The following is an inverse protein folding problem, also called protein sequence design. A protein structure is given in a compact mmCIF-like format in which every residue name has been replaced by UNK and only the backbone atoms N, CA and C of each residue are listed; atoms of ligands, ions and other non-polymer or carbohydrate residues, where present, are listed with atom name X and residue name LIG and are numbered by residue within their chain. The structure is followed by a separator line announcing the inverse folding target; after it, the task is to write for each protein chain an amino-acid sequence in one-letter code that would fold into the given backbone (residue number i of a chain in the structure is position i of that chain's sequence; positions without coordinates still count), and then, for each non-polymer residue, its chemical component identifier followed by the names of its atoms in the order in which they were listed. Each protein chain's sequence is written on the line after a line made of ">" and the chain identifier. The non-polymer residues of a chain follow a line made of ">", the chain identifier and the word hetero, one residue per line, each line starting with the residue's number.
data_IF_792938673996
#
_entry.id   IF_792938673996
#
_cell.length_a   1.000
_cell.length_b   1.000
_cell.length_c   1.000
_cell.angle_alpha   90.00
_cell.angle_beta   90.00
_cell.angle_gamma   90.00
#
_symmetry.space_group_name_H-M   'P 1'
#
loop_
_entity.id
_entity.type
_entity.pdbx_description
1 polymer ?
#
# COMPACT_ATOMS: atom_id res chain seq x y z
N UNK A 1 -27.00 21.50 25.66
CA UNK A 1 -25.76 20.72 25.66
C UNK A 1 -25.80 19.35 26.84
N UNK A 2 -25.82 19.76 27.79
CA UNK A 2 -25.98 18.85 28.97
C UNK A 2 -26.50 17.28 28.51
N UNK A 3 -27.55 16.64 27.35
CA UNK A 3 -27.63 15.55 27.10
C UNK A 3 -26.82 14.69 26.02
N UNK A 4 -26.17 15.68 25.65
CA UNK A 4 -25.33 14.94 24.37
C UNK A 4 -24.35 13.91 24.63
N UNK A 5 -23.26 14.58 25.67
CA UNK A 5 -22.33 14.09 26.22
C UNK A 5 -22.50 12.74 27.29
N UNK A 6 -23.85 12.32 27.72
CA UNK A 6 -23.26 10.83 28.48
C UNK A 6 -23.81 9.91 27.01
N UNK A 7 -24.30 9.93 26.05
CA UNK A 7 -24.27 9.35 24.59
C UNK A 7 -23.23 8.99 24.21
N UNK A 8 -22.44 10.58 23.86
CA UNK A 8 -20.87 10.29 23.25
C UNK A 8 -20.05 9.29 24.58
N UNK A 9 -19.94 9.61 25.88
CA UNK A 9 -19.23 8.48 26.80
C UNK A 9 -19.90 7.46 26.67
N UNK A 10 -21.39 7.07 26.62
CA UNK A 10 -21.46 5.71 26.65
C UNK A 10 -20.89 5.17 25.76
N UNK A 11 -21.19 5.62 23.92
CA UNK A 11 -20.63 4.84 23.13
C UNK A 11 -19.04 4.66 22.68
N UNK A 12 -18.41 5.64 23.51
CA UNK A 12 -16.88 5.80 23.49
C UNK A 12 -16.31 4.26 24.81
N UNK A 13 -16.92 4.55 25.39
CA UNK A 13 -16.66 3.89 26.69
C UNK A 13 -16.81 2.06 26.22
N UNK A 14 -18.23 1.86 25.77
CA UNK A 14 -18.55 0.08 25.63
C UNK A 14 -17.57 -0.16 24.38
N UNK A 15 -17.55 0.68 23.11
CA UNK A 15 -16.26 0.19 22.44
C UNK A 15 -14.64 0.28 22.96
N UNK A 16 -14.05 1.03 23.68
CA UNK A 16 -12.95 1.08 24.38
C UNK A 16 -12.97 -0.09 24.73
N UNK A 17 -13.56 -0.59 25.82
CA UNK A 17 -13.26 -1.49 27.09
C UNK A 17 -14.07 -2.60 26.06
N UNK A 18 -14.10 -3.25 25.29
CA UNK A 18 -14.81 -3.99 24.33
C UNK A 18 -13.25 -4.94 23.76
N UNK A 19 -13.39 -6.60 24.27
CA UNK A 19 -12.18 -7.37 23.79
C UNK A 19 -12.17 -7.17 22.17
N UNK A 20 -13.01 -6.72 21.05
CA UNK A 20 -12.79 -6.71 20.20
C UNK A 20 -11.99 -5.52 20.00
N UNK A 21 -12.18 -4.42 20.63
CA UNK A 21 -10.85 -3.40 20.49
C UNK A 21 -9.20 -3.72 20.84
N UNK A 22 -9.34 -3.90 21.96
CA UNK A 22 -8.21 -4.22 22.34
C UNK A 22 -7.68 -5.41 21.52
N UNK A 23 -7.94 -6.44 20.85
CA UNK A 23 -7.64 -7.57 20.33
C UNK A 23 -6.89 -6.68 19.18
N UNK A 24 -7.95 -5.65 18.11
CA UNK A 24 -7.66 -5.29 16.90
C UNK A 24 -6.98 -4.45 16.95
N UNK A 25 -6.94 -3.09 18.01
CA UNK A 25 -5.59 -2.15 18.51
C UNK A 25 -4.04 -2.58 18.79
N UNK A 26 -4.21 -3.82 19.29
CA UNK A 26 -2.81 -4.65 19.49
C UNK A 26 -2.62 -5.34 17.75
N UNK A 27 -3.32 -6.07 17.19
CA UNK A 27 -3.72 -7.48 16.63
C UNK A 27 -3.22 -6.54 15.00
N UNK A 28 -3.92 -5.74 14.69
CA UNK A 28 -3.54 -4.48 13.33
C UNK A 28 -2.14 -4.34 13.13
N UNK A 29 -1.63 -3.24 14.25
CA UNK A 29 -0.41 -3.11 13.86
C UNK A 29 0.85 -4.66 13.74
N UNK A 30 0.31 -5.17 14.37
CA UNK A 30 1.20 -6.66 14.56
C UNK A 30 0.98 -6.99 13.05
N UNK A 31 -0.14 -7.59 12.86
CA UNK A 31 -0.69 -8.05 10.91
C UNK A 31 0.39 -6.82 10.27
N UNK A 32 0.08 -5.69 10.18
CA UNK A 32 0.48 -4.91 9.19
C UNK A 32 1.95 -5.45 8.91
N UNK A 33 2.85 -4.76 10.59
CA UNK A 33 4.13 -5.47 10.25
C UNK A 33 4.47 -6.48 10.02
N UNK A 34 3.94 -7.78 9.87
CA UNK A 34 4.36 -9.15 9.66
C UNK A 34 3.67 -8.89 7.99
N UNK A 35 2.79 -8.67 7.50
CA UNK A 35 2.55 -8.45 6.29
C UNK A 35 3.73 -7.55 5.52
N UNK A 36 4.51 -6.71 5.98
CA UNK A 36 5.78 -6.05 5.57
C UNK A 36 6.78 -6.46 5.94
N UNK A 37 6.97 -7.29 7.07
CA UNK A 37 8.05 -8.49 7.12
C UNK A 37 8.47 -9.27 6.55
N UNK A 38 7.36 -10.19 6.20
CA UNK A 38 7.20 -11.86 6.26
C UNK A 38 7.67 -11.75 4.45
N UNK A 39 7.16 -10.86 3.15
CA UNK A 39 8.10 -11.00 2.51
C UNK A 39 9.55 -10.68 2.40
N UNK A 40 10.06 -9.54 3.08
CA UNK A 40 11.34 -9.73 3.28
C UNK A 40 11.94 -10.65 4.03
N UNK A 41 11.65 -11.14 4.83
CA UNK A 41 11.83 -12.49 5.62
C UNK A 41 12.12 -13.84 4.82
N UNK A 42 11.26 -14.18 3.83
CA UNK A 42 10.87 -14.94 2.72
C UNK A 42 12.16 -14.80 1.74
N UNK A 43 12.26 -13.52 1.57
CA UNK A 43 13.05 -13.66 -0.03
C UNK A 43 14.33 -13.40 0.23
N UNK A 44 14.79 -12.96 1.92
CA UNK A 44 15.95 -13.21 2.75
C UNK A 44 16.60 -14.84 2.20
N UNK A 45 15.20 -15.46 2.68
CA UNK A 45 15.75 -16.94 3.12
C UNK A 45 16.01 -18.14 1.74
N UNK A 46 14.84 -17.30 0.74
CA UNK A 46 15.12 -18.00 -0.94
C UNK A 46 16.70 -17.56 -1.34
N UNK A 47 17.29 -16.33 -1.22
CA UNK A 47 18.54 -16.22 -1.71
C UNK A 47 19.66 -16.99 -1.02
N UNK A 48 19.48 -18.05 0.59
CA UNK A 48 20.31 -18.53 0.57
C UNK A 48 21.06 -19.62 -0.18
N UNK A 49 20.09 -20.04 -1.20
CA UNK A 49 20.67 -21.27 -2.33
C UNK A 49 20.85 -20.62 -3.64
N UNK A 50 22.34 -21.31 -3.60
CA UNK A 50 22.94 -20.31 -5.02
C UNK A 50 21.87 -21.30 -5.93
N UNK A 51 21.46 -20.23 -7.59
CA UNK A 51 20.88 -21.18 -8.65
C UNK A 51 22.06 -21.97 -8.96
N UNK A 52 21.45 -23.07 -9.68
CA UNK A 52 22.47 -23.91 -10.83
C UNK A 52 21.87 -23.69 -11.89
N UNK A 53 22.81 -22.59 -12.84
CA UNK A 53 22.59 -22.86 -14.20
C UNK A 53 23.54 -23.28 -15.09
N UNK A 54 23.32 -23.45 -16.03
CA UNK A 54 24.26 -24.19 -17.42
C UNK A 54 24.09 -23.10 -18.39
N UNK A 55 24.87 -22.97 -18.82
CA UNK A 55 25.67 -22.05 -20.28
C UNK A 55 25.82 -22.69 -21.17
N UNK A 56 25.00 -23.03 -22.32
CA UNK A 56 25.36 -23.12 -23.72
C UNK A 56 25.70 -22.62 -24.73
N UNK A 57 26.63 -22.58 -25.15
CA UNK A 57 27.09 -21.55 -26.61
C UNK A 57 27.50 -22.18 -27.46
N UNK A 58 26.77 -21.52 -28.38
CA UNK A 58 26.50 -22.04 -29.86
C UNK A 58 27.82 -21.25 -30.73
N UNK A 59 28.17 -20.14 -30.13
CA UNK A 59 28.89 -19.18 -30.72
C UNK A 59 30.53 -19.90 -30.36
N UNK A 60 30.43 -19.84 -29.68
CA UNK A 60 31.75 -21.26 -29.47
C UNK A 60 33.28 -20.51 -28.33
N UNK A 61 32.52 -19.09 -28.45
CA UNK A 61 33.84 -18.04 -28.03
C UNK A 61 33.26 -17.53 -26.32
N UNK A 62 31.96 -17.57 -26.02
CA UNK A 62 31.28 -16.42 -24.97
C UNK A 62 31.56 -17.18 -23.54
N UNK A 63 31.07 -18.89 -23.98
CA UNK A 63 31.12 -19.82 -22.68
C UNK A 63 31.94 -19.55 -21.64
N UNK A 64 33.16 -19.08 -21.68
CA UNK A 64 34.23 -19.02 -20.12
C UNK A 64 34.09 -17.65 -19.70
N UNK A 65 33.64 -16.79 -20.50
CA UNK A 65 34.07 -15.58 -20.40
C UNK A 65 32.38 -15.46 -19.35
N UNK A 66 31.29 -15.59 -20.21
CA UNK A 66 29.86 -15.52 -19.47
C UNK A 66 29.76 -16.46 -18.06
N UNK A 67 30.48 -17.54 -17.77
CA UNK A 67 30.55 -18.38 -16.20
C UNK A 67 31.33 -17.74 -15.48
N UNK A 68 32.60 -17.26 -16.09
CA UNK A 68 33.79 -16.15 -14.86
C UNK A 68 32.94 -15.08 -14.83
N UNK A 69 31.67 -14.20 -15.50
CA UNK A 69 31.15 -13.00 -15.61
C UNK A 69 29.92 -13.58 -14.38
N UNK A 70 29.29 -14.92 -14.27
CA UNK A 70 28.33 -15.21 -13.48
C UNK A 70 28.57 -15.47 -12.30
N UNK A 71 30.08 -16.18 -12.11
CA UNK A 71 30.72 -17.11 -11.35
C UNK A 71 31.35 -15.88 -10.12
N UNK A 72 31.48 -14.36 -10.23
CA UNK A 72 31.38 -13.41 -10.02
C UNK A 72 30.75 -12.60 -9.47
N UNK A 73 29.29 -12.80 -9.84
CA UNK A 73 27.88 -12.59 -9.33
C UNK A 73 27.94 -12.42 -7.95
N UNK A 74 27.66 -11.75 -6.62
CA UNK A 74 27.49 -12.11 -5.70
C UNK A 74 26.08 -11.32 -4.89
N UNK A 75 25.55 -11.77 -4.20
CA UNK A 75 24.01 -10.93 -3.33
C UNK A 75 24.57 -12.10 -2.00
N UNK A 76 24.33 -10.59 -1.42
CA UNK A 76 24.84 -10.67 0.19
C UNK A 76 25.88 -11.01 0.79
N UNK A 77 27.00 -10.99 -0.27
CA UNK A 77 28.39 -11.43 -0.14
C UNK A 77 28.56 -12.67 -0.21
N UNK A 78 27.46 -14.11 -0.53
CA UNK A 78 27.62 -14.74 -0.92
C UNK A 78 27.57 -15.15 -3.10
N UNK A 79 28.00 -15.97 -3.52
CA UNK A 79 27.95 -16.27 -4.80
C UNK A 79 26.12 -16.66 -4.97
N UNK A 80 25.73 -15.86 -6.11
CA UNK A 80 24.73 -16.40 -6.38
C UNK A 80 24.26 -17.40 -7.39
N UNK A 81 24.85 -17.61 -8.46
CA UNK A 81 25.43 -18.70 -9.10
C UNK A 81 26.25 -20.15 -8.95
N UNK A 82 25.96 -21.09 -9.40
CA UNK A 82 26.89 -22.10 -9.58
C UNK A 82 26.60 -22.51 -11.08
N UNK A 83 27.98 -21.99 -11.78
CA UNK A 83 27.69 -22.54 -13.15
C UNK A 83 27.57 -23.68 -13.53
N UNK A 84 27.07 -24.66 -14.28
CA UNK A 84 27.91 -25.63 -14.75
C UNK A 84 27.95 -25.59 -16.46
N UNK A 85 29.36 -26.19 -16.76
CA UNK A 85 29.53 -26.16 -18.34
C UNK A 85 29.11 -27.34 -18.97
N UNK A 86 28.38 -26.46 -19.88
CA UNK A 86 27.57 -27.48 -21.19
C UNK A 86 28.56 -27.68 -22.43
N UNK A 87 28.82 -28.71 -22.89
CA UNK A 87 29.86 -28.70 -24.07
C UNK A 87 28.67 -28.73 -25.29
N UNK A 88 29.10 -27.06 -26.16
CA UNK A 88 28.52 -26.66 -27.09
C UNK A 88 29.72 -27.83 -27.90
N UNK A 89 29.02 -29.14 -28.66
CA UNK A 89 29.48 -29.81 -29.94
C UNK A 89 29.02 -29.57 -30.80
N UNK A 90 29.02 -29.92 -32.17
CA UNK A 90 28.15 -30.35 -33.68
C UNK A 90 26.43 -30.45 -33.13
N UNK A 91 26.44 -31.11 -31.44
CA UNK A 91 24.75 -31.43 -31.34
C UNK A 91 24.38 -30.79 -30.42
N UNK A 92 24.27 -29.38 -31.21
CA UNK A 92 23.90 -28.35 -29.78
C UNK A 92 22.49 -28.59 -29.47
N UNK A 93 21.22 -28.91 -30.48
CA UNK A 93 20.23 -29.15 -30.27
C UNK A 93 19.51 -30.33 -29.36
N UNK A 94 20.33 -31.14 -29.63
CA UNK A 94 20.37 -32.71 -28.25
C UNK A 94 21.06 -32.15 -26.72
N UNK A 95 22.09 -31.39 -26.66
CA UNK A 95 22.00 -31.04 -25.40
C UNK A 95 21.33 -29.73 -24.72
N UNK A 96 20.81 -28.88 -25.65
CA UNK A 96 19.18 -28.61 -25.62
C UNK A 96 18.72 -28.90 -24.53
N UNK A 97 18.27 -30.18 -25.46
CA UNK A 97 17.10 -31.24 -24.99
C UNK A 97 17.23 -31.61 -23.17
N UNK A 98 19.22 -31.95 -23.45
CA UNK A 98 18.93 -32.63 -22.28
C UNK A 98 19.01 -31.68 -20.96
N UNK A 99 19.34 -30.50 -21.17
CA UNK A 99 19.45 -29.38 -20.50
C UNK A 99 18.33 -28.96 -19.92
N UNK A 100 17.26 -29.12 -20.72
CA UNK A 100 15.89 -29.07 -20.02
C UNK A 100 15.12 -30.13 -19.58
N UNK A 101 16.05 -31.62 -20.05
CA UNK A 101 15.34 -32.22 -19.08
C UNK A 101 16.01 -32.44 -17.42
N UNK A 102 17.51 -32.04 -17.35
CA UNK A 102 17.94 -31.29 -16.17
C UNK A 102 17.04 -30.50 -15.37
N UNK A 103 16.45 -29.35 -16.37
CA UNK A 103 15.81 -28.13 -15.64
C UNK A 103 14.10 -28.92 -15.17
N UNK A 104 13.77 -29.82 -15.55
CA UNK A 104 12.54 -30.31 -15.61
C UNK A 104 12.89 -31.39 -14.49
N UNK A 105 13.57 -31.97 -14.00
CA UNK A 105 14.23 -33.20 -13.42
C UNK A 105 14.47 -32.29 -12.00
N UNK A 106 15.06 -30.99 -12.12
CA UNK A 106 15.23 -30.50 -11.00
C UNK A 106 16.65 -30.24 -10.62
N UNK A 107 17.68 -30.80 -11.03
CA UNK A 107 19.18 -30.94 -11.00
C UNK A 107 19.67 -29.47 -11.35
N UNK A 108 19.55 -28.73 -12.87
CA UNK A 108 19.39 -27.46 -12.83
C UNK A 108 18.65 -26.70 -12.09
N UNK A 109 18.51 -25.17 -11.92
CA UNK A 109 17.52 -24.11 -11.77
C UNK A 109 16.95 -23.76 -13.52
N UNK A 110 17.94 -23.35 -14.25
CA UNK A 110 17.87 -22.94 -15.42
C UNK A 110 19.13 -23.34 -16.70
N UNK A 111 18.98 -22.68 -17.43
CA UNK A 111 20.24 -22.93 -18.77
C UNK A 111 20.03 -21.56 -19.29
N UNK A 112 21.28 -20.74 -19.86
CA UNK A 112 21.72 -19.57 -20.58
C UNK A 112 21.64 -20.36 -22.10
N UNK A 113 21.18 -20.51 -22.85
CA UNK A 113 21.55 -20.31 -24.33
C UNK A 113 22.07 -19.12 -25.08
N UNK A 114 23.63 -19.04 -25.74
CA UNK A 114 23.79 -18.13 -26.31
C UNK A 114 23.96 -18.69 -27.59
N UNK A 115 22.82 -18.07 -28.86
CA UNK A 115 22.99 -18.31 -30.54
C UNK A 115 24.26 -18.06 -31.37
N UNK A 116 24.69 -18.32 -32.24
CA UNK A 116 26.18 -18.47 -33.00
C UNK A 116 26.29 -17.22 -33.12
N UNK A 117 24.84 -15.98 -33.44
CA UNK A 117 25.04 -14.72 -33.28
C UNK A 117 24.81 -13.76 -32.59
N UNK A 118 25.15 -14.12 -31.26
CA UNK A 118 24.81 -13.55 -30.15
C UNK A 118 25.54 -12.17 -30.03
N UNK A 119 26.74 -12.13 -30.36
CA UNK A 119 27.52 -11.14 -30.87
C UNK A 119 26.78 -9.49 -31.01
N UNK A 120 26.21 -10.26 -32.34
CA UNK A 120 25.67 -9.23 -33.61
C UNK A 120 23.95 -9.22 -32.91
N UNK A 121 23.39 -9.89 -33.01
CA UNK A 121 21.71 -10.01 -32.46
C UNK A 121 21.66 -9.10 -30.94
N UNK A 122 23.05 -9.13 -29.83
CA UNK A 122 22.91 -8.73 -28.48
C UNK A 122 21.69 -9.71 -28.44
N UNK A 123 21.65 -10.94 -28.00
CA UNK A 123 20.43 -11.72 -27.55
C UNK A 123 21.05 -12.80 -26.89
N UNK A 124 20.29 -13.16 -26.05
CA UNK A 124 20.31 -14.45 -25.16
C UNK A 124 19.25 -14.99 -24.30
N UNK A 125 19.08 -16.76 -24.79
CA UNK A 125 17.73 -17.20 -24.01
C UNK A 125 17.92 -17.84 -23.10
N UNK A 126 17.42 -16.96 -21.79
CA UNK A 126 17.30 -17.68 -20.47
C UNK A 126 16.45 -18.80 -20.34
N UNK A 127 16.30 -19.96 -20.11
CA UNK A 127 15.35 -21.17 -19.93
C UNK A 127 15.56 -21.94 -18.30
N UNK A 128 14.45 -21.26 -17.39
CA UNK A 128 14.25 -21.81 -16.06
C UNK A 128 12.78 -22.09 -15.72
N UNK A 129 12.69 -22.74 -14.63
CA UNK A 129 11.26 -23.21 -13.76
C UNK A 129 10.69 -21.70 -13.49
N UNK A 130 11.79 -20.88 -13.12
CA UNK A 130 10.87 -19.66 -12.39
C UNK A 130 11.90 -18.62 -13.42
N UNK A 131 10.90 -17.95 -13.96
CA UNK A 131 11.61 -16.83 -14.90
C UNK A 131 10.88 -15.57 -13.91
N UNK A 132 10.01 -15.75 -12.96
CA UNK A 132 9.55 -14.57 -12.28
C UNK A 132 10.28 -13.62 -11.39
N UNK A 133 12.13 -14.48 -11.09
CA UNK A 133 12.57 -13.59 -9.96
C UNK A 133 13.61 -12.54 -11.24
N UNK A 134 12.67 -11.32 -10.96
CA UNK A 134 13.31 -10.40 -11.43
C UNK A 134 14.66 -9.72 -11.12
N UNK A 135 15.00 -10.11 -9.64
CA UNK A 135 16.38 -9.85 -9.33
C UNK A 135 17.59 -10.71 -9.73
N UNK A 136 17.32 -12.48 -9.92
CA UNK A 136 18.11 -13.02 -10.63
C UNK A 136 18.38 -12.82 -12.01
N UNK A 137 17.16 -12.02 -12.52
CA UNK A 137 17.25 -12.34 -14.37
C UNK A 137 17.93 -11.08 -14.39
N UNK A 138 18.57 -9.91 -13.56
CA UNK A 138 19.00 -8.39 -14.02
C UNK A 138 20.45 -9.03 -13.75
N UNK A 139 20.69 -9.91 -12.86
CA UNK A 139 21.96 -10.13 -12.54
C UNK A 139 22.46 -11.19 -13.97
N UNK A 140 21.35 -12.11 -14.22
CA UNK A 140 21.74 -12.78 -15.68
C UNK A 140 22.29 -11.69 -16.72
N UNK A 141 21.49 -11.18 -16.64
CA UNK A 141 21.40 -10.14 -17.81
C UNK A 141 22.64 -9.00 -18.20
N UNK A 142 22.71 -8.86 -17.02
CA UNK A 142 23.95 -7.77 -16.66
C UNK A 142 25.24 -8.71 -16.67
N UNK A 143 25.40 -9.79 -16.61
CA UNK A 143 26.49 -10.59 -16.42
C UNK A 143 26.58 -10.93 -17.94
N UNK A 144 25.89 -10.97 -19.08
CA UNK A 144 25.92 -11.27 -20.30
C UNK A 144 26.47 -10.08 -20.88
N UNK A 145 25.29 -9.16 -20.90
CA UNK A 145 25.86 -7.53 -20.87
C UNK A 145 27.39 -7.28 -21.10
N UNK A 146 27.39 -7.58 -19.66
CA UNK A 146 29.52 -6.98 -19.50
C UNK A 146 30.24 -8.00 -20.69
N UNK A 147 30.16 -9.29 -20.77
CA UNK A 147 30.68 -10.25 -21.82
C UNK A 147 30.65 -9.67 -22.98
N UNK A 148 29.30 -9.69 -23.38
CA UNK A 148 29.09 -9.34 -24.72
C UNK A 148 29.81 -8.15 -25.38
N UNK A 149 29.79 -6.70 -24.29
CA UNK A 149 29.97 -5.44 -24.56
C UNK A 149 31.89 -5.97 -24.78
N UNK A 150 32.70 -6.25 -23.82
CA UNK A 150 34.01 -6.56 -23.82
C UNK A 150 34.41 -7.43 -24.54
N UNK A 151 34.24 -8.19 -25.47
CA UNK A 151 33.96 -8.88 -27.09
C UNK A 151 33.92 -8.24 -28.24
N UNK A 152 33.19 -6.96 -27.46
CA UNK A 152 32.68 -6.45 -29.03
C UNK A 152 33.95 -5.30 -29.17
N UNK A 153 34.05 -4.65 -27.95
CA UNK A 153 35.41 -3.69 -27.33
C UNK A 153 36.80 -4.44 -28.19
N UNK A 154 36.95 -5.46 -27.74
CA UNK A 154 38.10 -6.43 -27.88
C UNK A 154 38.14 -6.22 -29.31
N UNK A 155 36.97 -7.15 -30.50
CA UNK A 155 36.93 -6.88 -31.10
C UNK A 155 37.63 -5.26 -32.21
N UNK A 156 37.18 -4.14 -31.51
CA UNK A 156 37.74 -2.61 -32.46
C UNK A 156 38.83 -2.55 -31.83
N UNK A 157 39.97 -3.25 -31.40
CA UNK A 157 41.15 -3.49 -30.57
C UNK A 157 40.91 -2.02 -29.54
N UNK A 158 39.74 -2.23 -28.68
CA UNK A 158 39.48 -1.08 -27.39
C UNK A 158 39.65 -1.87 -26.27
N UNK A 159 40.46 -1.41 -25.41
CA UNK A 159 40.86 -2.36 -24.12
C UNK A 159 39.51 -2.22 -23.11
N UNK A 160 39.23 -3.43 -23.17
CA UNK A 160 37.84 -3.27 -22.41
C UNK A 160 37.66 -2.67 -20.70
N UNK A 161 39.18 -2.55 -20.43
CA UNK A 161 38.97 -2.33 -18.87
C UNK A 161 39.07 -0.86 -19.02
N UNK A 162 39.69 -0.62 -20.03
CA UNK A 162 39.41 1.26 -20.47
C UNK A 162 37.89 2.29 -20.01
N UNK A 163 37.34 1.15 -20.56
CA UNK A 163 36.22 1.29 -21.34
C UNK A 163 35.11 1.38 -20.00
N UNK A 164 35.32 0.62 -18.96
CA UNK A 164 34.89 0.03 -17.48
C UNK A 164 34.90 1.15 -16.59
N UNK A 165 36.50 1.35 -16.69
CA UNK A 165 36.62 2.83 -16.09
C UNK A 165 35.93 3.99 -16.41
N UNK A 166 35.60 4.39 -17.80
CA UNK A 166 34.95 5.52 -18.43
C UNK A 166 33.69 5.68 -18.45
N UNK A 167 32.91 4.32 -18.54
CA UNK A 167 31.30 3.61 -18.12
C UNK A 167 30.86 3.21 -16.83
N UNK A 168 31.77 3.46 -15.81
CA UNK A 168 31.61 3.27 -14.16
C UNK A 168 30.40 3.96 -14.50
N UNK A 169 29.14 3.18 -13.63
CA UNK A 169 28.08 3.70 -13.23
C UNK A 169 27.88 4.71 -12.67
N UNK A 170 27.60 5.83 -12.55
CA UNK A 170 27.36 6.73 -11.67
C UNK A 170 26.63 6.17 -9.91
N UNK A 171 26.67 6.08 -8.70
CA UNK A 171 26.08 6.00 -7.52
C UNK A 171 24.96 6.89 -7.20
N UNK A 172 23.77 7.01 -8.07
CA UNK A 172 23.20 8.04 -7.51
C UNK A 172 22.56 8.20 -6.16
N UNK A 173 23.20 8.79 -5.27
CA UNK A 173 22.63 8.85 -3.84
C UNK A 173 21.58 9.76 -3.87
N UNK A 174 20.17 9.55 -3.83
CA UNK A 174 18.80 10.22 -3.66
C UNK A 174 18.81 10.80 -2.52
N UNK A 175 18.82 12.49 -2.81
CA UNK A 175 19.26 13.23 -1.26
C UNK A 175 17.59 13.75 -1.28
N UNK A 176 16.25 13.37 -0.62
CA UNK A 176 15.00 14.59 -0.24
C UNK A 176 16.21 15.59 0.66
N UNK A 177 15.49 16.60 -0.33
CA UNK A 177 15.38 18.35 1.05
C UNK A 177 14.12 18.44 0.97
N UNK A 178 13.66 18.38 2.70
CA UNK A 178 12.77 18.82 3.40
C UNK A 178 12.72 20.10 3.51
N UNK A 179 11.61 20.95 3.39
CA UNK A 179 10.77 21.59 3.55
C UNK A 179 11.77 22.80 4.28
N UNK A 180 12.36 22.29 5.32
CA UNK A 180 13.17 23.33 6.39
C UNK A 180 14.29 23.18 5.65
N UNK A 181 14.98 22.79 4.82
CA UNK A 181 16.40 22.68 4.15
C UNK A 181 17.43 21.67 4.46
N UNK A 182 16.60 20.80 5.19
CA UNK A 182 17.19 19.55 5.64
C UNK A 182 16.85 18.39 4.21
N UNK A 183 18.74 18.14 4.62
CA UNK A 183 18.95 16.97 3.53
C UNK A 183 19.14 15.57 4.17
N UNK A 184 18.70 14.77 3.45
CA UNK A 184 18.47 13.48 4.02
C UNK A 184 18.48 12.38 3.03
N UNK A 185 19.34 11.54 2.72
CA UNK A 185 19.17 10.13 2.06
C UNK A 185 17.84 9.23 1.66
N UNK A 186 17.11 9.81 1.04
CA UNK A 186 15.71 8.44 0.49
C UNK A 186 15.87 8.15 -0.17
N UNK A 187 15.91 6.42 -0.40
CA UNK A 187 16.25 5.24 -0.87
C UNK A 187 14.12 4.89 -0.59
N UNK A 188 13.70 5.37 -1.12
CA UNK A 188 12.09 5.40 -0.85
C UNK A 188 11.34 4.59 0.07
N UNK A 189 12.75 4.74 1.15
CA UNK A 189 11.84 4.51 2.66
C UNK A 189 10.48 6.31 2.75
N UNK A 190 10.72 7.24 2.79
CA UNK A 190 9.27 7.69 2.39
C UNK A 190 8.03 7.85 1.81
N UNK A 191 8.40 7.04 0.35
CA UNK A 191 7.67 6.86 0.03
C UNK A 191 6.24 5.58 0.59
N UNK A 192 7.08 4.41 1.18
CA UNK A 192 6.66 3.36 1.46
C UNK A 192 6.11 3.77 3.37
N UNK A 193 6.27 4.94 4.13
CA UNK A 193 6.13 5.28 5.09
C UNK A 193 4.74 5.89 4.83
N UNK A 194 4.46 6.65 3.65
CA UNK A 194 3.32 7.29 2.92
C UNK A 194 1.94 6.05 2.82
N UNK A 195 2.41 5.14 2.47
CA UNK A 195 1.50 3.70 1.87
C UNK A 195 1.09 3.32 3.14
N UNK A 196 2.09 3.03 4.11
CA UNK A 196 1.49 2.70 5.48
C UNK A 196 0.55 3.95 6.16
N UNK A 197 0.86 4.81 5.75
CA UNK A 197 -0.07 5.73 7.17
C UNK A 197 -1.54 6.03 6.03
N UNK A 198 -1.64 5.92 4.50
CA UNK A 198 -2.57 5.91 3.91
C UNK A 198 -3.33 4.77 3.93
N UNK A 199 -2.90 3.36 4.21
CA UNK A 199 -3.51 2.21 4.63
C UNK A 199 -3.98 1.89 5.68
N UNK A 200 -2.95 2.54 6.80
CA UNK A 200 -3.61 2.99 8.31
C UNK A 200 -4.90 3.34 7.97
N UNK A 201 -4.92 5.03 7.29
CA UNK A 201 -6.20 6.02 7.61
C UNK A 201 -6.80 4.99 6.96
N UNK A 202 -6.49 4.50 5.49
CA UNK A 202 -8.15 3.98 4.50
C UNK A 202 -8.51 2.41 5.76
N UNK A 203 -7.91 1.55 6.10
CA UNK A 203 -8.70 0.65 6.90
C UNK A 203 -9.29 1.42 8.12
N UNK A 204 -8.86 2.40 8.87
CA UNK A 204 -9.59 2.64 10.33
C UNK A 204 -10.63 3.20 9.79
N UNK A 205 -10.91 4.46 8.68
CA UNK A 205 -12.01 4.78 8.21
C UNK A 205 -13.42 3.70 7.73
N UNK A 206 -12.41 2.53 7.14
CA UNK A 206 -13.45 1.77 6.88
C UNK A 206 -14.46 1.05 8.04
N UNK A 207 -12.84 0.56 8.85
CA UNK A 207 -13.27 -0.06 10.24
C UNK A 207 -14.42 0.61 10.98
N UNK A 208 -14.64 1.69 11.65
CA UNK A 208 -15.48 2.56 12.09
C UNK A 208 -16.10 2.68 11.79
N UNK A 209 -16.71 3.48 10.08
CA UNK A 209 -17.87 3.48 9.39
C UNK A 209 -18.53 2.23 9.47
N UNK A 210 -18.13 0.96 9.21
CA UNK A 210 -18.74 -0.22 9.58
C UNK A 210 -19.23 -0.75 11.29
N UNK A 211 -18.40 0.00 12.04
CA UNK A 211 -18.97 -0.22 13.21
C UNK A 211 -20.08 1.18 13.77
N UNK A 212 -20.14 2.08 13.38
CA UNK A 212 -21.72 2.90 13.03
C UNK A 212 -22.66 2.76 12.71
N UNK A 213 -22.39 1.83 11.22
CA UNK A 213 -23.64 0.94 10.34
C UNK A 213 -23.93 -0.07 11.11
N UNK A 214 -23.47 -1.11 12.10
CA UNK A 214 -23.67 -2.19 12.83
C UNK A 214 -24.18 -1.64 13.58
N UNK A 215 -23.98 -0.94 14.32
CA UNK A 215 -24.55 0.10 15.79
C UNK A 215 -25.43 0.42 15.66
N UNK A 216 -26.22 1.14 14.37
CA UNK A 216 -27.52 1.75 13.96
C UNK A 216 -28.39 0.45 14.09
N UNK A 217 -28.08 -0.84 12.86
CA UNK A 217 -29.11 -1.61 13.02
C UNK A 217 -29.11 -2.67 14.26
N UNK A 218 -27.95 -2.65 14.87
CA UNK A 218 -28.30 -3.05 16.45
C UNK A 218 -29.44 -2.61 16.94
N UNK A 219 -29.07 -0.97 17.59
CA UNK A 219 -30.41 -0.32 18.19
C UNK A 219 -32.00 -0.41 16.95
N UNK A 220 -31.57 -0.51 15.97
CA UNK A 220 -33.26 -0.59 15.19
C UNK A 220 -34.00 -2.39 15.55
N UNK A 221 -32.77 -3.03 15.30
CA UNK A 221 -33.28 -4.27 15.79
C UNK A 221 -33.55 -4.75 17.20
N UNK A 222 -33.08 -4.41 18.05
CA UNK A 222 -33.47 -4.14 19.54
C UNK A 222 -34.55 -3.41 20.28
N UNK A 223 -35.43 -2.49 19.41
CA UNK A 223 -36.64 -1.51 19.87
C UNK A 223 -35.73 -0.90 20.91
N UNK A 224 -34.33 -0.33 21.37
CA UNK A 224 -33.94 0.50 22.49
C UNK A 224 -33.83 1.94 21.61
N UNK A 225 -34.36 2.03 20.23
CA UNK A 225 -34.26 3.38 19.75
C UNK A 225 -35.68 4.09 20.14
N UNK A 226 -36.80 3.16 20.33
CA UNK A 226 -37.92 3.33 20.63
C UNK A 226 -38.29 4.17 22.32
N UNK A 227 -37.50 4.06 23.00
CA UNK A 227 -37.28 4.74 24.34
C UNK A 227 -36.23 5.80 24.24
N UNK A 228 -35.32 5.59 23.62
CA UNK A 228 -34.26 6.90 23.10
C UNK A 228 -35.03 8.12 22.79
N UNK A 229 -35.92 7.68 21.81
CA UNK A 229 -36.46 9.13 21.03
C UNK A 229 -37.40 9.79 21.52
N UNK A 230 -37.92 8.62 22.68
CA UNK A 230 -39.08 9.52 23.58
C UNK A 230 -38.17 10.83 24.64
N UNK A 231 -37.21 10.52 24.62
CA UNK A 231 -36.37 10.91 25.44
C UNK A 231 -35.24 11.98 25.05
N UNK A 232 -35.01 12.43 23.84
CA UNK A 232 -34.10 13.33 22.99
C UNK A 232 -34.17 12.72 21.71
N UNK A 233 -34.48 14.29 20.86
CA UNK A 233 -34.32 14.27 19.07
C UNK A 233 -33.07 13.39 18.45
N UNK A 234 -33.81 12.85 17.74
CA UNK A 234 -33.21 11.63 16.57
C UNK A 234 -31.43 12.24 16.25
N UNK A 235 -31.80 13.37 15.62
CA UNK A 235 -30.60 13.88 14.87
C UNK A 235 -29.18 14.23 16.41
N UNK A 236 -30.04 14.44 17.71
CA UNK A 236 -28.95 14.66 18.83
C UNK A 236 -28.10 13.17 19.09
N UNK A 237 -28.94 11.81 18.96
CA UNK A 237 -28.42 10.57 18.87
C UNK A 237 -27.65 10.28 18.05
N UNK A 238 -28.05 10.15 16.77
CA UNK A 238 -27.25 10.50 15.55
C UNK A 238 -25.68 10.85 15.62
N UNK A 239 -25.69 12.43 16.24
CA UNK A 239 -24.83 13.24 16.55
C UNK A 239 -23.65 12.53 17.73
N UNK A 240 -24.43 12.35 18.90
CA UNK A 240 -23.56 11.49 20.12
C UNK A 240 -22.96 10.07 19.83
N UNK A 241 -23.14 9.49 18.72
CA UNK A 241 -23.26 8.20 18.32
C UNK A 241 -22.39 8.40 17.51
N UNK A 242 -21.77 9.32 16.28
CA UNK A 242 -21.04 9.66 15.39
C UNK A 242 -19.69 10.23 16.23
N UNK A 243 -19.71 11.17 17.20
CA UNK A 243 -18.65 11.88 18.15
C UNK A 243 -18.08 10.98 19.12
N UNK A 244 -19.20 10.01 19.83
CA UNK A 244 -18.53 8.44 20.71
C UNK A 244 -17.82 6.96 19.66
N UNK A 245 -18.37 7.01 19.04
CA UNK A 245 -17.42 5.96 18.08
C UNK A 245 -16.81 6.63 17.40
N UNK A 246 -16.20 7.74 16.95
CA UNK A 246 -15.30 8.73 16.52
C UNK A 246 -14.31 8.83 17.31
N UNK A 247 -14.49 9.04 18.61
CA UNK A 247 -13.77 9.45 19.54
C UNK A 247 -13.19 7.92 19.71
N UNK A 248 -13.29 7.21 19.84
CA UNK A 248 -12.78 5.39 19.82
C UNK A 248 -11.86 5.24 18.50
N UNK A 249 -12.39 5.49 17.78
CA UNK A 249 -11.90 5.32 16.24
C UNK A 249 -10.25 6.18 16.39
N UNK A 250 -10.45 7.50 17.18
CA UNK A 250 -9.42 8.47 17.19
C UNK A 250 -8.18 7.97 18.50
N UNK A 251 -8.88 7.11 19.19
CA UNK A 251 -7.91 6.32 20.22
C UNK A 251 -6.79 5.39 19.48
N UNK A 252 -7.86 4.33 18.96
CA UNK A 252 -6.74 3.42 17.89
C UNK A 252 -5.95 3.70 17.15
N UNK A 253 -6.42 4.94 16.80
CA UNK A 253 -5.80 5.87 15.13
C UNK A 253 -4.41 6.25 16.35
N UNK A 254 -4.47 6.84 17.34
CA UNK A 254 -3.33 7.20 18.05
C UNK A 254 -2.39 6.33 18.19
N UNK A 255 -3.25 5.82 19.06
CA UNK A 255 -2.11 4.10 19.60
C UNK A 255 -1.36 3.69 18.28
N UNK A 256 -2.12 3.55 17.42
CA UNK A 256 -1.08 2.80 15.76
C UNK A 256 -0.17 3.97 15.64
N UNK A 257 -0.41 5.34 15.69
CA UNK A 257 0.48 6.05 15.18
C UNK A 257 1.56 6.33 16.16
N UNK A 258 1.80 6.15 17.42
CA UNK A 258 2.24 6.12 18.45
C UNK A 258 3.31 4.18 18.05
N UNK A 259 2.76 3.70 17.92
CA UNK A 259 3.30 2.93 17.67
C UNK A 259 4.35 2.60 16.44
N UNK A 260 3.89 3.51 15.54
CA UNK A 260 4.53 3.37 14.60
C UNK A 260 6.26 4.29 15.06
N UNK A 261 6.06 5.71 15.61
CA UNK A 261 6.78 5.98 15.99
C UNK A 261 7.77 5.64 17.04
N UNK A 262 7.38 4.80 17.78
CA UNK A 262 8.20 4.22 18.27
C UNK A 262 8.81 2.97 17.79
N UNK A 263 8.17 2.01 16.73
CA UNK A 263 8.98 1.55 15.69
C UNK A 263 10.27 2.17 15.35
N UNK A 264 10.08 3.27 14.38
CA UNK A 264 10.82 4.44 13.96
C UNK A 264 11.56 4.45 14.64
N UNK A 265 11.72 4.93 15.96
CA UNK A 265 12.99 5.08 17.00
C UNK A 265 13.78 4.39 17.19
N UNK A 266 13.43 3.05 17.58
CA UNK A 266 13.81 1.56 17.56
C UNK A 266 15.12 0.90 16.88
N UNK A 267 13.68 1.18 15.16
CA UNK A 267 14.64 0.91 14.21
C UNK A 267 15.60 1.87 14.19
N UNK A 268 15.98 3.07 14.03
CA UNK A 268 16.63 3.79 14.24
C UNK A 268 18.03 3.48 14.48
N UNK A 269 18.07 3.32 16.11
CA UNK A 269 19.07 2.56 17.38
C UNK A 269 19.36 1.32 16.63
N UNK A 270 19.00 0.33 16.06
CA UNK A 270 19.16 -0.85 15.87
C UNK A 270 20.14 -1.09 14.20
N UNK A 271 20.25 0.15 13.80
CA UNK A 271 20.66 0.05 12.31
C UNK A 271 22.10 -0.47 12.10
N UNK A 272 22.45 -1.05 12.73
CA UNK A 272 23.99 -2.00 12.68
C UNK A 272 23.74 -3.36 12.41
N UNK A 273 22.29 -3.91 12.37
CA UNK A 273 22.14 -5.23 11.73
C UNK A 273 20.49 -5.01 10.93
N UNK A 274 20.25 -4.05 10.85
CA UNK A 274 19.68 -3.84 9.54
C UNK A 274 19.82 -2.82 8.62
N UNK A 275 20.98 -2.80 7.82
CA UNK A 275 21.46 -2.29 7.01
C UNK A 275 20.71 -2.16 6.03
N UNK A 276 20.03 -0.67 6.20
CA UNK A 276 19.26 -0.29 4.88
C UNK A 276 17.60 0.18 5.21
N UNK A 277 17.51 -0.03 6.23
CA UNK A 277 15.95 0.63 6.91
C UNK A 277 15.80 1.31 7.40
N UNK A 278 15.65 2.45 7.31
CA UNK A 278 15.57 3.49 8.47
C UNK A 278 13.89 4.13 7.71
N UNK A 279 13.21 4.25 8.61
CA UNK A 279 11.66 4.70 8.39
C UNK A 279 11.97 6.51 8.93
N UNK A 280 11.33 6.76 7.95
CA UNK A 280 11.77 8.30 7.28
C UNK A 280 10.83 8.86 9.17
N UNK A 281 10.99 10.36 9.15
CA UNK A 281 10.41 10.67 10.61
C UNK A 281 9.66 11.58 10.13
N UNK A 282 8.14 11.31 10.24
CA UNK A 282 6.56 11.83 10.30
C UNK A 282 6.86 13.01 10.76
N UNK A 283 7.40 14.09 9.97
CA UNK A 283 7.04 15.76 10.56
C UNK A 283 5.85 15.84 10.80
N UNK A 284 5.92 17.17 11.93
CA UNK A 284 4.86 17.09 13.28
C UNK A 284 3.74 17.92 11.68
N UNK A 285 3.73 18.47 10.73
CA UNK A 285 2.87 19.06 9.70
C UNK A 285 1.92 17.28 9.08
N UNK A 286 3.25 16.56 8.83
CA UNK A 286 2.40 15.12 8.56
C UNK A 286 1.60 14.15 9.86
N UNK A 287 1.68 14.54 10.78
CA UNK A 287 1.37 14.14 12.15
C UNK A 287 -0.28 14.76 11.70
N UNK A 288 -0.18 16.15 12.11
CA UNK A 288 -1.39 16.93 11.74
C UNK A 288 -2.45 16.76 10.88
N UNK A 289 -1.74 16.52 9.55
CA UNK A 289 -2.47 16.22 8.48
C UNK A 289 -3.40 14.76 8.83
N UNK A 290 -2.47 13.56 9.18
CA UNK A 290 -2.61 12.30 9.54
C UNK A 290 -4.08 12.25 10.56
N UNK A 291 -4.19 13.50 11.35
CA UNK A 291 -5.45 13.64 12.71
C UNK A 291 -6.30 14.02 11.67
N UNK A 292 -6.13 15.46 10.73
CA UNK A 292 -7.42 16.00 10.38
C UNK A 292 -7.63 15.35 9.15
N UNK A 293 -7.33 14.54 8.37
CA UNK A 293 -8.06 14.03 7.03
C UNK A 293 -8.29 12.61 7.90
N UNK A 294 -7.72 11.80 9.26
CA UNK A 294 -8.81 10.65 9.48
C UNK A 294 -10.21 11.24 9.70
N UNK A 295 -10.28 12.52 10.62
CA UNK A 295 -11.43 12.61 11.41
C UNK A 295 -12.38 13.59 9.57
N UNK A 296 -11.99 14.24 8.93
CA UNK A 296 -12.60 13.98 7.42
C UNK A 296 -13.02 13.05 7.17
N UNK A 297 -12.11 12.16 6.87
CA UNK A 297 -13.12 10.58 6.31
C UNK A 297 -13.57 10.33 7.13
N UNK A 298 -13.51 10.05 8.61
CA UNK A 298 -14.49 9.28 9.67
C UNK A 298 -15.84 9.80 9.46
N UNK A 299 -16.12 11.29 9.44
CA UNK A 299 -17.06 11.80 9.39
C UNK A 299 -17.77 12.03 7.88
N UNK A 300 -16.75 11.93 7.03
CA UNK A 300 -17.57 11.94 5.54
C UNK A 300 -18.45 10.18 5.63
N UNK A 301 -17.59 9.30 5.89
CA UNK A 301 -17.73 7.80 5.62
C UNK A 301 -18.82 7.42 6.65
N UNK A 302 -18.91 7.89 7.75
CA UNK A 302 -19.37 7.14 9.06
C UNK A 302 -21.23 7.60 8.55
N UNK A 303 -21.22 9.17 8.27
CA UNK A 303 -22.34 9.66 7.85
C UNK A 303 -22.90 8.45 6.94
N UNK A 304 -22.42 8.00 5.62
CA UNK A 304 -22.66 7.13 4.35
C UNK A 304 -23.11 5.80 5.12
N UNK A 305 -22.17 5.34 5.89
CA UNK A 305 -22.87 4.08 6.86
C UNK A 305 -23.75 3.90 7.67
N UNK A 306 -24.23 4.96 8.32
CA UNK A 306 -25.02 5.37 9.34
C UNK A 306 -26.50 5.57 8.31
N UNK A 307 -26.34 6.47 7.40
CA UNK A 307 -27.86 6.46 6.55
C UNK A 307 -27.88 4.63 6.48
N UNK A 308 -27.00 3.81 5.33
CA UNK A 308 -27.12 2.60 5.18
C UNK A 308 -27.58 1.82 6.46
N UNK A 309 -27.46 1.80 7.63
CA UNK A 309 -27.47 1.28 8.85
C UNK A 309 -29.11 1.61 9.04
N UNK A 310 -29.38 2.97 8.71
CA UNK A 310 -30.77 3.44 9.08
C UNK A 310 -31.51 2.77 8.33
N UNK A 311 -31.38 2.47 7.09
CA UNK A 311 -32.69 2.18 5.79
C UNK A 311 -32.44 0.53 5.73
N UNK A 312 -31.77 0.16 6.42
CA UNK A 312 -31.75 -1.51 6.34
C UNK A 312 -32.35 -2.20 7.48
N UNK A 313 -32.53 -3.82 7.76
CA UNK A 313 -32.99 -4.06 8.84
C UNK A 313 -32.27 -5.32 9.52
N UNK A 314 -31.11 -5.60 8.45
CA UNK A 314 -30.26 -6.84 8.44
C UNK A 314 -29.09 -6.38 8.29
N UNK A 315 -27.42 -7.10 9.17
CA UNK A 315 -26.54 -6.70 8.73
C UNK A 315 -26.02 -7.18 7.22
N UNK A 316 -26.68 -8.03 6.60
CA UNK A 316 -26.44 -8.52 5.28
C UNK A 316 -27.00 -7.97 4.60
N UNK A 317 -28.42 -7.26 4.56
CA UNK A 317 -28.96 -6.33 3.54
C UNK A 317 -27.94 -4.93 3.47
N UNK A 318 -26.97 -4.52 4.64
CA UNK A 318 -26.27 -3.45 4.30
C UNK A 318 -25.30 -3.85 3.57
N UNK A 319 -24.65 -4.91 3.54
CA UNK A 319 -23.62 -5.63 2.73
C UNK A 319 -23.88 -4.77 1.09
N UNK A 320 -25.46 -5.17 0.69
CA UNK A 320 -25.62 -5.19 -0.54
C UNK A 320 -25.91 -3.52 -0.89
N UNK A 321 -26.05 -2.54 0.22
CA UNK A 321 -26.18 -1.18 -0.16
C UNK A 321 -24.32 -0.80 0.30
N UNK A 322 -23.26 -1.49 0.86
CA UNK A 322 -22.32 -0.62 1.26
C UNK A 322 -21.46 -0.47 -0.43
N UNK A 323 -21.66 -1.26 -1.24
CA UNK A 323 -20.88 -0.83 -2.35
C UNK A 323 -20.41 0.47 -3.09
N UNK A 324 -21.94 0.88 -3.07
CA UNK A 324 -21.49 2.53 -3.62
C UNK A 324 -20.26 3.07 -2.60
N UNK A 325 -20.22 2.87 -1.87
CA UNK A 325 -20.11 3.58 -0.25
C UNK A 325 -18.38 3.16 -0.43
N UNK A 326 -18.09 2.11 -0.99
CA UNK A 326 -16.68 1.41 -1.43
C UNK A 326 -16.52 1.89 -2.47
N UNK A 327 -16.50 2.53 -3.39
CA UNK A 327 -15.89 2.79 -4.76
C UNK A 327 -15.00 3.91 -4.44
N UNK A 328 -15.66 5.19 -4.27
CA UNK A 328 -14.75 6.23 -3.73
C UNK A 328 -13.38 5.82 -3.51
N UNK A 329 -13.82 5.08 -2.50
CA UNK A 329 -11.82 4.85 -1.80
C UNK A 329 -11.29 3.86 -2.66
N UNK A 330 -11.76 2.94 -3.21
CA UNK A 330 -10.99 2.05 -4.43
C UNK A 330 -10.33 2.66 -5.33
N UNK A 331 -11.27 3.58 -5.42
CA UNK A 331 -10.86 4.38 -6.77
C UNK A 331 -9.49 5.63 -5.92
N UNK A 332 -9.85 5.96 -4.46
CA UNK A 332 -8.37 6.64 -3.74
C UNK A 332 -7.52 5.92 -4.03
N UNK A 333 -7.79 4.46 -3.85
CA UNK A 333 -6.41 3.78 -3.69
C UNK A 333 -5.79 3.62 -5.11
N UNK A 334 -6.57 3.58 -5.98
CA UNK A 334 -6.23 3.16 -7.30
C UNK A 334 -5.30 4.60 -8.00
N UNK A 335 -5.99 5.53 -7.43
CA UNK A 335 -4.86 6.85 -7.68
C UNK A 335 -3.72 6.97 -6.98
N UNK A 336 -3.43 5.87 -6.60
CA UNK A 336 -2.23 6.42 -5.03
C UNK A 336 -0.90 6.42 -6.25
N UNK A 337 -0.83 5.62 -7.36
CA UNK A 337 0.59 5.35 -8.33
C UNK A 337 0.45 6.74 -8.79
N UNK A 338 -0.43 7.21 -8.87
CA UNK A 338 -0.37 8.72 -10.02
C UNK A 338 0.07 9.90 -9.12
N UNK A 339 -0.45 9.73 -7.68
CA UNK A 339 -0.24 10.62 -6.78
C UNK A 339 1.46 10.74 -6.03
N UNK A 340 1.77 9.70 -5.85
CA UNK A 340 3.26 9.10 -5.97
C UNK A 340 4.44 9.66 -7.09
N UNK A 341 3.72 9.33 -8.02
CA UNK A 341 4.76 9.48 -9.34
C UNK A 341 4.80 11.25 -9.87
N UNK A 342 3.43 11.67 -9.27
CA UNK A 342 2.93 13.32 -9.70
C UNK A 342 2.18 13.82 -8.99
N UNK A 343 2.81 14.41 -7.74
CA UNK A 343 1.86 15.20 -6.70
C UNK A 343 1.39 16.10 -7.20
N UNK A 344 2.06 16.80 -8.13
CA UNK A 344 1.64 17.94 -8.36
C UNK A 344 0.98 18.30 -9.96
N UNK A 345 0.75 16.94 -10.36
CA UNK A 345 -0.17 17.19 -11.58
C UNK A 345 -1.60 17.86 -11.40
N UNK A 346 -2.20 18.68 -12.73
CA UNK A 346 -3.68 18.83 -12.90
C UNK A 346 -4.39 18.05 -11.96
N UNK A 347 -4.32 16.39 -12.55
CA UNK A 347 -5.09 15.25 -12.13
C UNK A 347 -4.87 14.86 -10.84
N UNK A 348 -3.60 14.74 -10.19
CA UNK A 348 -3.51 14.69 -8.92
C UNK A 348 -4.36 15.68 -8.00
N UNK A 349 -4.14 16.76 -8.31
CA UNK A 349 -5.11 18.07 -7.92
C UNK A 349 -6.45 18.08 -7.40
N UNK A 350 -7.45 17.91 -8.73
CA UNK A 350 -8.18 17.84 -8.92
C UNK A 350 -8.67 16.88 -8.23
N UNK A 351 -8.16 15.42 -8.33
CA UNK A 351 -8.85 14.25 -7.73
C UNK A 351 -8.52 14.50 -5.65
N UNK A 352 -7.58 14.92 -5.62
CA UNK A 352 -7.37 15.12 -3.98
C UNK A 352 -8.49 16.51 -3.36
N UNK A 353 -8.69 16.94 -4.40
CA UNK A 353 -9.55 18.21 -3.35
C UNK A 353 -11.58 17.53 -4.15
N UNK A 354 -11.55 16.05 -4.66
CA UNK A 354 -12.84 15.53 -4.49
C UNK A 354 -12.93 15.26 -2.82
N UNK A 355 -14.05 15.39 -2.44
CA UNK A 355 -14.23 15.18 -1.01
C UNK A 355 -14.45 13.65 -0.72
N UNK A 356 -14.77 12.56 -1.23
CA UNK A 356 -14.72 11.66 -1.42
C UNK A 356 -13.60 10.89 -1.56
N UNK A 357 -12.49 11.50 -2.10
CA UNK A 357 -11.00 11.29 -2.22
C UNK A 357 -10.21 12.01 -1.40
N UNK A 358 -10.78 13.38 -0.81
CA UNK A 358 -9.51 13.98 -0.35
C UNK A 358 -8.79 13.57 0.89
N UNK A 359 -9.76 12.70 1.67
CA UNK A 359 -9.00 12.63 3.01
C UNK A 359 -8.00 11.61 2.59
N UNK A 360 -7.96 10.70 1.42
CA UNK A 360 -6.61 9.86 0.95
C UNK A 360 -5.85 10.16 0.10
N UNK A 361 -6.41 10.98 -0.91
CA UNK A 361 -5.41 11.74 -1.62
C UNK A 361 -4.77 12.48 -1.53
N UNK A 362 -5.39 13.41 -0.73
CA UNK A 362 -4.60 15.05 -0.47
C UNK A 362 -3.64 14.98 0.80
N UNK A 363 -4.28 13.65 1.77
CA UNK A 363 -2.97 13.14 2.77
C UNK A 363 -1.87 12.97 2.15
N UNK A 364 -1.66 11.62 1.22
CA UNK A 364 -0.80 11.69 0.62
C UNK A 364 0.00 12.33 -0.17
N UNK A 365 -0.78 13.37 -0.53
CA UNK A 365 0.08 14.75 -1.18
C UNK A 365 1.18 15.08 -0.30
N UNK A 366 0.42 15.36 1.09
CA UNK A 366 1.25 16.20 1.70
C UNK A 366 2.71 15.39 2.28
N UNK A 367 2.31 13.96 2.31
CA UNK A 367 3.45 12.93 2.67
C UNK A 367 4.59 12.81 1.47
N UNK A 368 4.28 13.15 0.67
CA UNK A 368 5.61 12.93 -0.03
C UNK A 368 5.69 14.38 -1.00
N UNK A 369 4.83 15.30 -1.35
CA UNK A 369 5.28 16.47 -1.64
C UNK A 369 4.37 18.01 -0.96
N UNK A 370 5.08 18.37 -0.27
CA UNK A 370 4.22 19.31 0.74
C UNK A 370 2.97 20.49 -0.53
N UNK A 371 1.76 20.19 -0.64
CA UNK A 371 1.20 21.19 -1.83
C UNK A 371 0.78 22.62 -1.45
N UNK A 372 0.71 23.95 -1.85
CA UNK A 372 0.16 25.01 -1.52
C UNK A 372 -0.49 24.76 -0.43
N UNK A 373 -0.30 25.62 0.38
CA UNK A 373 -1.52 25.72 1.76
C UNK A 373 -2.73 26.19 1.47
N UNK A 374 -3.24 26.77 0.19
CA UNK A 374 -4.31 27.37 -0.30
C UNK A 374 -4.99 26.02 -0.59
N UNK A 375 -4.34 24.87 -1.37
CA UNK A 375 -5.09 23.49 -1.91
C UNK A 375 -5.53 22.64 -0.45
N UNK A 376 -4.63 22.88 0.59
CA UNK A 376 -4.78 21.97 1.93
C UNK A 376 -6.40 22.53 2.48
N UNK A 377 -6.27 23.99 2.88
CA UNK A 377 -7.35 24.86 3.32
C UNK A 377 -8.94 24.38 2.82
N UNK A 378 -8.95 24.74 0.89
CA UNK A 378 -9.57 24.50 0.17
C UNK A 378 -10.34 22.85 0.33
N UNK A 379 -9.15 21.90 0.38
CA UNK A 379 -9.31 20.71 0.59
C UNK A 379 -10.58 20.46 2.18
N UNK A 380 -9.83 21.05 3.03
CA UNK A 380 -10.64 20.95 4.05
C UNK A 380 -11.80 21.49 4.02
N UNK A 381 -12.62 23.00 3.27
CA UNK A 381 -13.10 23.05 3.14
C UNK A 381 -14.82 22.44 2.46
N UNK A 382 -13.98 22.30 1.39
CA UNK A 382 -14.73 21.21 0.45
C UNK A 382 -15.46 20.60 1.11
N UNK A 383 -13.83 19.42 1.98
CA UNK A 383 -14.82 18.31 2.21
C UNK A 383 -15.80 18.43 3.72
N UNK A 384 -15.91 19.95 4.30
CA UNK A 384 -16.25 20.22 5.05
C UNK A 384 -17.72 20.34 5.39
N UNK A 385 -17.56 21.04 3.99
CA UNK A 385 -19.19 21.21 3.07
C UNK A 385 -20.14 19.91 2.87
N UNK A 386 -18.91 19.24 2.46
CA UNK A 386 -19.87 17.56 1.87
C UNK A 386 -20.00 16.87 3.25
N UNK A 387 -18.97 16.50 4.51
CA UNK A 387 -19.81 16.47 5.49
C UNK A 387 -20.69 16.97 5.93
N UNK A 388 -20.82 18.34 6.31
CA UNK A 388 -22.49 18.74 6.59
C UNK A 388 -23.75 18.68 5.33
N UNK A 389 -23.38 18.26 3.89
CA UNK A 389 -24.45 18.21 3.20
C UNK A 389 -24.36 16.42 3.67
N UNK A 390 -23.67 15.63 3.47
CA UNK A 390 -24.04 13.75 3.78
C UNK A 390 -24.70 13.84 5.22
N UNK A 391 -24.23 14.40 6.23
CA UNK A 391 -24.81 14.52 7.46
C UNK A 391 -26.45 14.71 7.58
N UNK A 392 -27.11 15.95 7.03
CA UNK A 392 -28.01 16.10 6.88
C UNK A 392 -29.17 15.36 6.12
N UNK A 393 -28.43 15.12 4.99
CA UNK A 393 -29.19 13.59 4.21
C UNK A 393 -29.09 12.82 5.25
N UNK A 394 -28.31 12.23 5.74
CA UNK A 394 -28.43 10.78 6.74
C UNK A 394 -28.99 11.08 7.75
N UNK A 395 -29.23 12.25 8.45
CA UNK A 395 -30.15 12.43 9.55
C UNK A 395 -31.62 12.34 9.06
N UNK A 396 -31.74 12.91 8.48
CA UNK A 396 -33.09 12.92 7.57
C UNK A 396 -33.75 11.43 7.13
N UNK A 397 -32.94 10.55 6.47
CA UNK A 397 -32.61 8.88 6.15
C UNK A 397 -32.73 8.10 7.64
N UNK A 398 -32.22 8.52 8.41
CA UNK A 398 -32.29 8.07 10.19
C UNK A 398 -33.71 8.68 10.82
N UNK A 399 -33.93 9.39 10.81
CA UNK A 399 -35.33 9.91 11.31
C UNK A 399 -36.57 9.14 10.61
N UNK A 400 -36.79 8.85 9.62
CA UNK A 400 -37.14 7.83 8.99
C UNK A 400 -37.07 6.55 9.36
N UNK A 401 -36.32 6.21 8.42
CA UNK A 401 -35.74 4.69 8.22
C UNK A 401 -35.38 3.95 10.01
N UNK A 402 -35.37 4.68 10.65
CA UNK A 402 -35.43 3.47 12.09
C UNK A 402 -36.62 3.55 12.74
N UNK A 403 -37.73 4.16 12.49
CA UNK A 403 -39.00 3.85 12.51
C UNK A 403 -39.77 3.23 11.56
N UNK A 404 -39.09 2.30 10.15
CA UNK A 404 -39.75 1.92 9.38
C UNK A 404 -39.46 0.41 9.61
N UNK A 405 -39.73 -0.62 9.78
CA UNK A 405 -39.64 -2.42 10.07
C UNK A 405 -40.22 -3.15 8.96
N UNK A 406 -39.30 -4.20 8.61
CA UNK A 406 -40.33 -5.29 7.70
C UNK A 406 -40.14 -4.49 6.14
N UNK A 407 -39.48 -3.78 5.79
CA UNK A 407 -39.57 -3.19 4.09
C UNK A 407 -38.53 -2.72 3.82
N UNK A 408 -37.59 -3.40 2.51
CA UNK A 408 -36.73 -2.48 1.92
C UNK A 408 -37.33 -1.56 1.55
N UNK A 409 -36.39 -0.31 1.66
CA UNK A 409 -36.68 0.58 1.09
C UNK A 409 -36.01 0.70 -0.55
N UNK A 410 -36.57 1.27 -1.05
CA UNK A 410 -36.18 1.46 -2.63
C UNK A 410 -35.58 2.85 -2.53
N UNK A 411 -34.46 3.01 -3.62
CA UNK A 411 -34.22 4.07 -4.45
C UNK A 411 -34.68 5.06 -3.94
N UNK A 412 -36.18 5.49 -5.26
CA UNK A 412 -36.95 6.29 -5.07
C UNK A 412 -37.64 6.96 -3.68
N UNK A 413 -37.74 5.76 -2.89
CA UNK A 413 -38.47 6.21 -1.43
C UNK A 413 -37.24 6.85 -0.43
N UNK A 414 -35.85 6.15 -0.56
CA UNK A 414 -35.05 7.37 0.22
C UNK A 414 -34.94 8.25 -0.29
N UNK A 415 -35.05 8.85 -1.36
CA UNK A 415 -34.90 10.47 -2.19
C UNK A 415 -36.18 11.12 -1.58
N UNK A 416 -37.35 10.08 -1.55
CA UNK A 416 -38.47 11.01 -0.50
C UNK A 416 -38.46 11.27 0.69
N UNK A 417 -37.54 10.56 1.12
CA UNK A 417 -36.92 10.31 2.59
C UNK A 417 -36.53 11.70 2.73
N UNK A 418 -35.35 12.11 2.01
CA UNK A 418 -34.50 13.10 2.34
C UNK A 418 -35.40 14.79 2.07
N UNK A 419 -36.42 14.84 0.97
CA UNK A 419 -37.42 15.85 0.65
C UNK A 419 -38.37 15.81 1.54
N UNK A 420 -38.86 15.13 2.24
CA UNK A 420 -40.38 15.09 3.43
C UNK A 420 -39.51 14.85 4.74
N UNK A 421 -38.76 14.74 5.14
CA UNK A 421 -38.23 14.66 6.46
C UNK A 421 -38.01 15.33 7.18
#
# INVERSE_FOLDING_TARGET
>A
MSRLWPVIRREYLERVRSRAFLISTVAAPLLLAAVMLLPAIMMSQQYGRPLRVAVLDASGSLRDAVTAALAQKKMDGAARFVVEAAEAGPQAADEAARLKHDVLSGRLDGYLYLPADALERSSADYFGRNVSNVADLRLLDQAVEEVMVARRLAGQGLDPGHVRQLTRRLDLKTIRIGASGGEREDRGASALLSIILLMMLYTTVIMWGQVVMTSVIEEKTSRVVEVMVSSMPSARLFAGKLLGVGAAGLTQFMVWAAALAVIGVFAAGASATLAGFRLPEAGPLVLAALVVYFLLGYFFYAALFAAIGAAVNTPQEAQTLVFPVFVPLVVGTMCFPLVLQSPDSPLSTVLSLLPPLTPLLMFLRITVLTPPWWQIVLSIVLTGLAIAAVVWCASRIHRVGILMYGKRPTFPEILRWIRHA
#
